data_IF_250463096247
#
_entry.id   IF_250463096247
#
_cell.length_a   1.000
_cell.length_b   1.000
_cell.length_c   1.000
_cell.angle_alpha   90.00
_cell.angle_beta   90.00
_cell.angle_gamma   90.00
#
_symmetry.space_group_name_H-M   'P 1'
#
loop_
_entity.id
_entity.type
_entity.pdbx_description
1 polymer ?
#
# COMPACT_ATOMS: atom_id res chain seq x y z
N UNK A 1 5.17 2.22 21.14
CA UNK A 1 5.18 0.67 20.80
C UNK A 1 6.01 0.81 19.27
N UNK A 2 7.05 1.28 19.07
CA UNK A 2 7.34 1.42 17.53
C UNK A 2 7.36 -0.38 16.88
N UNK A 3 6.70 -0.59 15.89
CA UNK A 3 6.54 -1.48 15.11
C UNK A 3 7.32 -1.70 14.28
N UNK A 4 8.93 -2.08 14.02
CA UNK A 4 9.84 -1.92 12.72
C UNK A 4 9.21 -2.43 12.18
N UNK A 5 9.91 -2.12 10.73
CA UNK A 5 9.37 -2.96 9.16
C UNK A 5 10.08 -3.84 9.82
N UNK A 6 9.20 -5.23 9.16
CA UNK A 6 10.14 -6.85 9.36
C UNK A 6 9.99 -7.08 8.15
N UNK A 7 11.39 -7.46 7.13
CA UNK A 7 11.12 -7.91 5.70
C UNK A 7 10.26 -9.17 5.54
N UNK A 8 9.28 -8.99 4.60
CA UNK A 8 8.30 -10.37 4.33
C UNK A 8 9.01 -11.32 4.00
N UNK A 9 8.90 -12.36 4.98
CA UNK A 9 9.74 -13.64 4.56
C UNK A 9 9.08 -14.48 3.25
N UNK A 10 9.45 -15.21 2.61
CA UNK A 10 8.87 -16.13 1.75
C UNK A 10 7.86 -17.02 2.11
N UNK A 11 6.76 -16.77 1.92
CA UNK A 11 5.75 -17.99 2.59
C UNK A 11 4.68 -17.14 3.73
N UNK A 12 5.05 -15.54 4.19
CA UNK A 12 3.82 -15.23 4.91
C UNK A 12 3.22 -14.15 3.78
N UNK A 13 2.28 -14.00 3.78
CA UNK A 13 1.29 -12.98 3.30
C UNK A 13 1.24 -11.84 4.26
N UNK A 14 2.15 -11.03 4.10
CA UNK A 14 2.36 -9.76 4.89
C UNK A 14 1.23 -8.79 4.81
N UNK A 15 0.23 -8.70 5.22
CA UNK A 15 -0.68 -7.51 5.48
C UNK A 15 -0.31 -6.39 5.70
N UNK A 16 -0.15 -5.16 5.19
CA UNK A 16 -0.31 -3.95 5.90
C UNK A 16 -1.35 -2.98 5.41
N UNK A 17 -1.88 -2.40 6.22
CA UNK A 17 -3.33 -1.33 6.45
C UNK A 17 -2.52 0.02 6.68
N UNK A 18 -2.24 0.81 6.06
CA UNK A 18 -1.91 1.95 6.31
C UNK A 18 -3.03 3.35 6.63
N UNK A 19 -3.21 3.79 7.20
CA UNK A 19 -4.51 4.62 7.54
C UNK A 19 -4.17 6.54 7.08
N UNK A 20 -4.70 6.70 6.06
CA UNK A 20 -4.65 8.41 5.39
C UNK A 20 -5.24 9.40 6.54
N UNK A 21 -4.48 10.53 7.23
CA UNK A 21 -5.46 11.32 7.52
C UNK A 21 -6.29 12.39 6.62
N UNK A 22 -5.31 12.37 5.79
CA UNK A 22 -5.83 13.54 4.61
C UNK A 22 -6.21 12.40 2.95
N UNK A 23 -7.33 11.80 3.16
CA UNK A 23 -8.06 11.51 1.83
C UNK A 23 -7.62 11.95 0.59
N UNK A 24 -7.78 13.21 0.46
CA UNK A 24 -7.57 14.11 -1.31
C UNK A 24 -6.12 13.94 -0.95
N UNK A 25 -5.10 13.27 -1.19
CA UNK A 25 -3.65 13.05 -0.97
C UNK A 25 -3.46 11.81 -1.63
N UNK A 26 -4.26 10.88 -1.28
CA UNK A 26 -4.75 9.85 -1.97
C UNK A 26 -4.82 9.13 -3.58
N UNK A 27 -5.69 10.82 -3.91
CA UNK A 27 -5.95 10.76 -5.70
C UNK A 27 -4.54 11.16 -6.29
N UNK A 28 -3.83 11.98 -5.40
CA UNK A 28 -2.50 11.81 -6.06
C UNK A 28 -1.47 11.04 -5.53
N UNK A 29 -1.73 10.12 -5.34
CA UNK A 29 -0.40 9.24 -4.67
C UNK A 29 -1.07 8.11 -5.37
N UNK A 30 -2.17 7.91 -5.88
CA UNK A 30 -2.75 6.96 -6.72
C UNK A 30 -2.42 7.44 -8.30
N UNK A 31 -2.11 8.48 -8.12
CA UNK A 31 -2.42 8.96 -10.09
C UNK A 31 -3.78 9.03 -10.67
N UNK A 32 -2.91 9.35 -12.12
CA UNK A 32 -4.30 9.43 -13.06
C UNK A 32 -4.86 7.71 -13.24
N UNK A 33 -5.82 7.84 -12.98
CA UNK A 33 -6.36 6.19 -13.17
C UNK A 33 -5.50 4.90 -12.69
N UNK A 34 -5.30 5.22 -11.55
CA UNK A 34 -4.29 4.67 -10.61
C UNK A 34 -2.92 4.21 -10.83
N UNK A 35 -2.41 4.65 -12.15
CA UNK A 35 -0.66 4.07 -12.62
C UNK A 35 -0.01 4.10 -11.54
N UNK A 36 0.18 5.33 -10.81
CA UNK A 36 1.25 5.11 -9.64
C UNK A 36 0.90 3.62 -8.89
N UNK A 37 0.04 3.46 -8.45
CA UNK A 37 -0.48 2.26 -7.45
C UNK A 37 0.10 1.02 -8.65
N UNK A 38 0.01 0.75 -9.87
CA UNK A 38 -0.14 -0.34 -11.04
C UNK A 38 1.93 -0.30 -11.04
N UNK A 39 2.80 1.11 -10.68
CA UNK A 39 3.98 0.76 -11.00
C UNK A 39 4.75 0.67 -9.41
N UNK A 40 4.15 0.75 -8.26
CA UNK A 40 4.16 0.26 -7.24
C UNK A 40 3.82 -1.00 -6.96
N UNK A 41 2.88 -1.50 -6.63
CA UNK A 41 2.28 -3.23 -7.48
C UNK A 41 3.98 -4.08 -8.17
N UNK A 42 3.55 -3.51 -9.57
CA UNK A 42 5.32 -4.33 -10.00
C UNK A 42 6.11 -3.87 -9.35
N UNK A 43 6.76 -2.76 -9.06
CA UNK A 43 8.67 -2.64 -8.05
C UNK A 43 8.23 -3.18 -7.05
N UNK A 44 7.47 -3.13 -6.13
CA UNK A 44 7.56 -3.79 -4.99
C UNK A 44 7.15 -5.77 -4.94
N UNK A 45 6.41 -5.76 -6.05
CA UNK A 45 5.68 -7.36 -6.06
C UNK A 45 4.42 -7.29 -4.98
N UNK A 46 3.66 -6.49 -4.89
CA UNK A 46 2.82 -6.45 -3.73
C UNK A 46 1.51 -6.52 -4.58
N UNK A 47 0.08 -6.56 -3.76
CA UNK A 47 -1.00 -5.77 -4.39
C UNK A 47 -1.40 -4.67 -3.35
N UNK A 48 -2.12 -3.97 -4.00
CA UNK A 48 -2.50 -2.32 -3.38
C UNK A 48 -3.88 -2.32 -3.71
N UNK A 49 -4.95 -2.54 -2.06
CA UNK A 49 -5.81 -2.03 -2.04
C UNK A 49 -6.47 -0.72 -1.36
N UNK A 50 -7.15 0.28 -2.29
CA UNK A 50 -7.64 1.70 -2.01
C UNK A 50 -8.85 1.31 -1.26
N UNK A 51 -9.39 2.05 0.38
CA UNK A 51 -10.69 1.84 0.29
C UNK A 51 -11.10 2.94 1.08
N UNK A 52 -11.78 3.84 0.75
CA UNK A 52 -11.49 5.65 1.58
C UNK A 52 -10.86 6.20 1.63
N UNK A 53 -10.42 6.21 3.28
CA UNK A 53 -8.64 6.65 3.71
C UNK A 53 -7.65 5.78 4.19
N UNK A 54 -7.92 4.40 3.63
CA UNK A 54 -7.56 3.20 4.45
C UNK A 54 -6.67 2.77 3.12
N UNK A 55 -5.34 2.61 2.90
CA UNK A 55 -4.34 1.87 1.74
C UNK A 55 -3.72 0.07 2.45
N UNK A 56 -4.39 -0.35 1.84
CA UNK A 56 -3.55 -2.40 1.92
C UNK A 56 -2.45 -2.58 0.96
N UNK A 57 -1.65 -2.91 1.31
CA UNK A 57 -0.38 -3.71 0.83
C UNK A 57 -0.76 -5.23 1.28
N UNK A 58 -0.51 -6.04 0.68
CA UNK A 58 -0.70 -7.53 0.57
C UNK A 58 0.83 -7.90 -0.38
N UNK A 59 1.68 -8.57 -0.18
CA UNK A 59 2.77 -9.39 -0.44
C UNK A 59 3.52 -10.63 0.05
#
# INVERSE_FOLDING_TARGET
MSRKPVPAQSGQRSRVEVLFDKPQLLARLFGQYDQNLVALENRLGVYITARGNRVGLEG
#
